data_IF_663046616474
#
_entry.id   IF_663046616474
#
_cell.length_a   1.000
_cell.length_b   1.000
_cell.length_c   1.000
_cell.angle_alpha   90.00
_cell.angle_beta   90.00
_cell.angle_gamma   90.00
#
_symmetry.space_group_name_H-M   'P 1'
#
loop_
_entity.id
_entity.type
_entity.pdbx_description
1 polymer ?
#
# COMPACT_ATOMS: atom_id res chain seq x y z
N UNK A 1 20.96 -8.55 -8.22
CA UNK A 1 20.98 -10.01 -8.84
C UNK A 1 19.52 -9.87 -9.24
N UNK A 2 18.87 -10.40 -10.43
CA UNK A 2 17.13 -10.17 -10.50
C UNK A 2 16.52 -10.92 -9.50
N UNK A 3 15.04 -10.56 -9.38
CA UNK A 3 13.89 -11.12 -8.60
C UNK A 3 13.93 -12.68 -8.76
N UNK A 4 13.50 -13.23 -7.43
CA UNK A 4 12.83 -14.43 -7.82
C UNK A 4 11.99 -14.22 -8.79
N UNK A 5 10.76 -15.38 -9.16
CA UNK A 5 9.75 -15.17 -9.99
C UNK A 5 8.52 -14.89 -9.17
N UNK A 6 8.66 -15.25 -7.45
CA UNK A 6 7.69 -15.06 -6.68
C UNK A 6 7.77 -13.70 -6.38
N UNK A 7 9.01 -13.60 -6.28
CA UNK A 7 9.86 -11.66 -5.73
C UNK A 7 8.93 -10.66 -6.79
N UNK A 8 8.96 -10.93 -8.07
CA UNK A 8 9.06 -10.12 -9.63
C UNK A 8 7.23 -10.45 -9.77
N UNK A 9 6.68 -11.50 -9.04
CA UNK A 9 5.44 -11.86 -9.34
C UNK A 9 4.51 -10.91 -8.36
N UNK A 10 4.99 -10.66 -7.01
CA UNK A 10 4.25 -9.76 -5.59
C UNK A 10 4.77 -8.48 -6.16
N UNK A 11 5.97 -7.91 -6.82
CA UNK A 11 6.16 -7.01 -7.22
C UNK A 11 5.14 -5.89 -8.28
N UNK A 12 5.18 -6.90 -9.09
CA UNK A 12 4.01 -6.49 -10.26
C UNK A 12 2.81 -6.41 -9.49
N UNK A 13 2.38 -7.37 -8.85
CA UNK A 13 0.80 -7.19 -8.71
C UNK A 13 0.46 -6.15 -7.48
N UNK A 14 1.95 -5.89 -6.32
CA UNK A 14 1.59 -4.58 -5.66
C UNK A 14 1.39 -3.42 -6.72
N UNK A 15 2.33 -3.32 -7.26
CA UNK A 15 2.20 -1.96 -8.27
C UNK A 15 1.53 -1.53 -9.07
N UNK A 16 0.72 -2.83 -9.40
CA UNK A 16 -0.03 -2.29 -10.46
C UNK A 16 -1.21 -2.10 -9.89
N UNK A 17 -1.55 -2.66 -8.47
CA UNK A 17 -3.15 -2.34 -7.80
C UNK A 17 -3.33 -0.86 -7.03
N UNK A 18 -1.80 -0.28 -6.71
CA UNK A 18 -1.86 0.58 -5.91
C UNK A 18 -3.14 1.77 -5.87
N UNK A 19 -3.05 1.88 -7.42
CA UNK A 19 -3.51 3.25 -8.00
C UNK A 19 -4.97 2.80 -7.79
N UNK A 20 -5.37 1.62 -8.49
CA UNK A 20 -6.77 1.69 -8.51
C UNK A 20 -7.42 1.62 -6.64
N UNK A 21 -6.35 1.16 -6.22
CA UNK A 21 -6.95 0.79 -4.54
C UNK A 21 -7.25 2.42 -4.21
N UNK A 22 -6.05 2.90 -4.20
CA UNK A 22 -6.37 3.95 -4.02
C UNK A 22 -7.84 5.23 -4.47
N UNK A 23 -7.29 5.53 -5.71
CA UNK A 23 -9.09 5.84 -6.36
C UNK A 23 -10.29 5.30 -6.07
N UNK A 24 -10.22 3.57 -5.62
CA UNK A 24 -11.60 3.01 -4.87
C UNK A 24 -12.02 3.33 -3.48
N UNK A 25 -10.89 3.50 -2.38
CA UNK A 25 -10.81 4.33 -1.03
C UNK A 25 -11.01 5.96 -1.40
N UNK A 26 -10.20 6.35 -1.75
CA UNK A 26 -10.95 7.79 -2.25
C UNK A 26 -12.78 8.22 -2.06
N UNK A 27 -12.85 7.14 -3.72
CA UNK A 27 -14.37 7.31 -3.74
C UNK A 27 -15.50 6.89 -2.69
N UNK A 28 -14.89 5.65 -1.84
CA UNK A 28 -15.67 5.17 -0.64
C UNK A 28 -15.50 6.39 0.74
N UNK A 29 -14.70 7.15 0.57
CA UNK A 29 -14.46 8.02 1.33
C UNK A 29 -15.36 9.75 1.36
N UNK A 30 -15.23 9.47 0.40
CA UNK A 30 -16.32 10.87 -0.35
C UNK A 30 -15.46 11.50 -0.74
N UNK A 31 -14.38 11.49 -0.92
CA UNK A 31 -13.25 12.12 -1.82
C UNK A 31 -12.92 12.47 -2.84
N UNK A 32 -12.66 13.67 -3.81
CA UNK A 32 -12.71 13.78 -4.26
C UNK A 32 -11.06 13.58 -5.33
N UNK A 33 -10.81 12.85 -6.09
CA UNK A 33 -9.26 12.54 -7.12
C UNK A 33 -9.14 14.34 -7.66
N UNK A 34 -8.86 15.46 -6.79
CA UNK A 34 -8.39 16.51 -7.20
C UNK A 34 -6.97 16.50 -7.80
N UNK A 35 -6.87 17.62 -8.40
CA UNK A 35 -5.07 17.45 -9.68
C UNK A 35 -3.96 17.04 -7.95
N UNK A 36 -4.30 17.98 -6.79
CA UNK A 36 -3.08 17.60 -5.84
C UNK A 36 -3.00 16.33 -5.20
N UNK A 37 -4.56 15.81 -5.32
CA UNK A 37 -4.39 14.06 -4.90
C UNK A 37 -3.99 12.78 -5.31
N UNK A 38 -3.92 13.37 -7.18
CA UNK A 38 -3.84 12.36 -8.16
C UNK A 38 -2.14 12.54 -8.38
N UNK A 39 -1.64 13.99 -7.84
CA UNK A 39 -0.16 14.09 -8.04
C UNK A 39 0.19 13.06 -6.56
N UNK A 40 -0.40 13.05 -5.41
CA UNK A 40 0.45 12.35 -4.34
C UNK A 40 -0.02 11.09 -4.23
N UNK A 41 -1.40 10.40 -5.04
CA UNK A 41 -1.43 8.99 -5.72
C UNK A 41 0.58 8.63 -6.49
N UNK A 42 0.27 9.61 -7.34
CA UNK A 42 1.39 9.12 -8.60
C UNK A 42 2.82 9.01 -7.48
N UNK A 43 2.72 9.91 -6.49
CA UNK A 43 4.35 10.15 -5.32
C UNK A 43 4.18 9.13 -4.89
N UNK A 44 3.14 8.29 -4.31
CA UNK A 44 3.20 7.17 -3.29
C UNK A 44 3.80 6.29 -4.53
N UNK A 45 2.83 6.06 -5.69
CA UNK A 45 3.00 4.84 -6.40
C UNK A 45 4.89 4.64 -6.46
N UNK A 46 5.33 6.01 -6.90
CA UNK A 46 6.83 5.80 -7.32
C UNK A 46 7.46 5.57 -5.96
N UNK A 47 7.17 6.01 -4.67
CA UNK A 47 7.92 5.81 -3.61
C UNK A 47 7.90 4.26 -2.89
N UNK A 48 6.70 3.86 -3.61
CA UNK A 48 6.09 2.38 -3.17
C UNK A 48 6.69 0.79 -4.13
N UNK A 49 6.82 1.53 -5.20
CA UNK A 49 7.81 1.11 -6.11
C UNK A 49 9.66 0.83 -5.87
N UNK A 50 9.81 2.19 -5.66
CA UNK A 50 11.30 2.25 -4.81
C UNK A 50 11.40 1.30 -3.66
N UNK A 51 10.49 1.55 -2.65
CA UNK A 51 10.78 0.70 -0.99
C UNK A 51 10.61 -0.63 -1.08
N UNK A 52 9.29 -1.11 -2.45
CA UNK A 52 9.29 -2.58 -2.35
C UNK A 52 10.47 -3.11 -3.30
N UNK A 53 10.98 -2.94 -4.53
CA UNK A 53 11.99 -2.68 -5.03
C UNK A 53 13.39 -3.52 -3.44
N UNK A 54 13.56 -2.15 -3.22
CA UNK A 54 14.43 -2.31 -1.73
C UNK A 54 14.32 -3.39 -0.90
N UNK A 55 13.10 -3.49 -0.51
CA UNK A 55 12.88 -4.61 0.65
C UNK A 55 12.96 -6.08 -0.53
N UNK A 56 12.66 -6.62 -1.80
CA UNK A 56 12.72 -7.57 -2.06
C UNK A 56 14.08 -7.92 -2.73
N UNK A 57 14.71 -7.21 -3.45
CA UNK A 57 16.57 -7.32 -3.12
C UNK A 57 16.89 -7.74 -1.38
N UNK A 58 16.58 -7.17 -0.87
CA UNK A 58 16.55 -7.44 0.25
C UNK A 58 16.46 -9.12 0.86
N UNK A 59 18.17 -10.08 1.35
CA UNK A 59 17.78 -11.15 1.52
C UNK A 59 16.62 -11.49 3.35
N UNK A 60 15.64 -12.67 2.95
CA UNK A 60 14.98 -12.28 3.44
C UNK A 60 15.12 -12.33 5.20
N UNK A 61 16.52 -12.98 5.72
CA UNK A 61 16.55 -12.58 7.05
C UNK A 61 16.85 -11.19 7.35
N UNK A 62 17.10 -10.44 6.37
CA UNK A 62 17.20 -8.64 6.63
C UNK A 62 16.19 -8.18 6.32
N UNK A 63 14.82 -8.51 5.72
CA UNK A 63 13.44 -7.77 5.33
C UNK A 63 13.34 -7.70 6.80
N UNK A 64 13.07 -6.68 7.21
CA UNK A 64 12.47 -5.77 8.36
C UNK A 64 11.23 -5.49 8.59
N UNK A 65 10.69 -5.31 7.00
CA UNK A 65 9.03 -4.89 6.82
C UNK A 65 8.37 -6.04 6.09
N UNK A 66 7.11 -6.13 5.88
CA UNK A 66 6.55 -6.86 4.91
C UNK A 66 6.32 -6.18 3.43
N UNK A 67 5.81 -6.51 2.60
CA UNK A 67 5.26 -6.04 0.95
C UNK A 67 3.98 -5.08 1.73
N UNK A 68 2.75 -5.69 2.18
CA UNK A 68 1.81 -5.31 2.93
C UNK A 68 1.78 -3.95 3.84
N UNK A 69 2.89 -3.93 4.50
CA UNK A 69 3.47 -2.85 5.56
C UNK A 69 3.66 -1.55 4.55
N UNK A 70 4.69 -1.81 3.30
CA UNK A 70 5.00 -0.82 2.53
C UNK A 70 4.00 -0.47 1.50
N UNK A 71 2.93 -1.09 1.23
CA UNK A 71 1.68 -0.73 0.85
C UNK A 71 1.09 0.20 1.71
N UNK A 72 0.92 -0.01 2.86
CA UNK A 72 0.34 0.56 3.98
C UNK A 72 0.95 2.09 3.89
N UNK A 73 2.28 2.26 3.88
CA UNK A 73 3.24 3.18 4.20
C UNK A 73 2.89 3.97 2.93
N UNK A 74 2.96 3.70 1.99
CA UNK A 74 2.74 4.81 0.65
C UNK A 74 1.28 5.36 0.22
N UNK A 75 0.33 4.86 1.40
CA UNK A 75 -0.96 5.85 1.66
C UNK A 75 -0.89 6.89 2.68
N UNK A 76 0.45 7.34 3.10
CA UNK A 76 0.89 8.49 4.02
C UNK A 76 0.40 9.29 2.79
N UNK A 77 1.44 9.51 1.33
CA UNK A 77 1.22 10.91 0.62
C UNK A 77 -0.25 11.07 0.28
N UNK A 78 -1.29 10.20 -0.16
CA UNK A 78 -2.72 10.70 -0.49
C UNK A 78 -3.36 11.24 1.16
N UNK A 79 -3.04 10.91 2.11
CA UNK A 79 -3.30 11.01 3.31
C UNK A 79 -2.83 12.88 3.76
N UNK A 80 -1.55 12.84 3.61
CA UNK A 80 -1.35 14.37 3.62
C UNK A 80 -1.57 15.05 2.55
N UNK A 81 -2.36 15.23 1.91
CA UNK A 81 -2.13 15.74 0.20
C UNK A 81 -3.96 16.38 0.58
N UNK A 82 -4.98 15.26 1.34
CA UNK A 82 -6.02 14.89 2.06
C UNK A 82 -5.98 16.56 3.35
N UNK A 83 -5.32 15.76 4.10
CA UNK A 83 -5.25 16.97 5.53
C UNK A 83 -4.86 18.26 5.14
N UNK A 84 -3.63 18.69 4.35
CA UNK A 84 -3.25 19.91 3.56
C UNK A 84 -4.49 20.66 2.91
N UNK A 85 -5.69 19.84 2.47
CA UNK A 85 -6.61 20.45 2.15
C UNK A 85 -7.52 20.56 3.25
N UNK A 86 -7.64 20.33 4.43
CA UNK A 86 -8.30 20.27 4.95
C UNK A 86 -9.64 19.48 5.42
N UNK A 87 -9.27 18.33 4.70
CA UNK A 87 -10.20 17.15 4.31
C UNK A 87 -10.66 16.57 5.90
N UNK A 88 -11.93 16.88 6.17
CA UNK A 88 -12.79 15.85 7.68
C UNK A 88 -11.82 14.71 7.54
N UNK A 89 -11.73 14.46 9.09
CA UNK A 89 -11.21 12.26 8.67
C UNK A 89 -12.78 11.64 8.84
N UNK A 90 -12.27 10.21 8.26
CA UNK A 90 -13.32 9.56 8.41
C UNK A 90 -13.38 8.50 9.51
N UNK A 91 -14.29 8.29 10.30
CA UNK A 91 -14.92 7.72 11.68
C UNK A 91 -14.61 6.51 10.96
N UNK A 92 -12.74 5.66 12.40
CA UNK A 92 -12.69 4.55 11.85
C UNK A 92 -12.75 3.86 13.35
N UNK A 93 -12.92 2.94 13.33
CA UNK A 93 -12.85 1.91 14.49
C UNK A 93 -11.88 1.93 15.09
N UNK A 94 -11.89 1.28 16.71
CA UNK A 94 -10.83 1.38 17.55
C UNK A 94 -9.71 0.54 17.04
N UNK A 95 -9.87 -0.67 16.25
CA UNK A 95 -8.81 -1.39 15.62
C UNK A 95 -8.23 -1.09 14.53
N UNK A 96 -9.25 -0.92 13.62
CA UNK A 96 -8.84 0.15 12.55
C UNK A 96 -7.67 1.30 12.39
N UNK A 97 -8.02 2.10 13.76
CA UNK A 97 -7.24 3.49 13.90
C UNK A 97 -6.02 2.75 15.19
N UNK A 98 -6.13 1.45 15.33
CA UNK A 98 -4.67 1.15 16.42
C UNK A 98 -3.81 0.59 15.42
N UNK A 99 -4.42 -0.22 14.68
CA UNK A 99 -3.69 -1.00 12.85
C UNK A 99 -2.71 0.36 12.63
N UNK A 100 -3.44 0.67 12.08
CA UNK A 100 -2.80 2.22 11.48
C UNK A 100 -3.14 3.39 11.74
N UNK A 101 -2.40 4.14 12.47
CA UNK A 101 -2.99 5.12 13.44
C UNK A 101 -2.46 5.98 12.61
N UNK A 102 -1.84 6.62 11.45
CA UNK A 102 -1.87 7.66 10.17
C UNK A 102 -2.61 7.88 9.67
N UNK A 103 -3.38 6.86 9.07
CA UNK A 103 -4.44 6.40 8.16
C UNK A 103 -5.90 7.22 8.62
N UNK A 104 -5.73 8.12 8.87
CA UNK A 104 -7.06 9.40 9.25
C UNK A 104 -7.75 9.14 8.47
N UNK A 105 -8.08 8.79 7.02
CA UNK A 105 -8.93 9.09 5.88
C UNK A 105 -8.98 7.53 5.46
N UNK A 106 -8.82 6.26 6.36
CA UNK A 106 -8.74 5.00 5.43
C UNK A 106 -8.82 4.13 4.34
N UNK A 107 -7.57 4.69 3.80
CA UNK A 107 -7.04 4.35 2.15
C UNK A 107 -6.06 3.17 2.54
N UNK A 108 -5.76 3.01 3.36
CA UNK A 108 -4.58 2.10 3.19
C UNK A 108 -5.25 0.94 3.86
N UNK A 109 -5.16 -0.42 2.97
CA UNK A 109 -5.87 -1.97 3.20
C UNK A 109 -5.54 -2.34 4.33
N UNK A 110 -6.49 -2.82 5.28
CA UNK A 110 -5.89 -3.49 6.79
C UNK A 110 -5.45 -4.74 6.47
N UNK A 111 -5.77 -5.35 5.32
CA UNK A 111 -5.05 -7.02 4.67
C UNK A 111 -5.17 -6.80 3.47
N UNK A 112 -4.11 -7.50 2.70
CA UNK A 112 -3.76 -7.77 1.49
C UNK A 112 -4.60 -8.34 0.75
N UNK A 113 -5.92 -9.17 1.87
CA UNK A 113 -7.14 -9.60 1.11
C UNK A 113 -8.12 -8.84 0.45
N UNK A 114 -8.10 -7.79 0.82
CA UNK A 114 -8.31 -6.35 0.30
C UNK A 114 -8.03 -5.80 -0.88
N UNK A 115 -7.12 -6.52 -1.46
CA UNK A 115 -6.57 -6.18 -2.60
C UNK A 115 -6.90 -6.58 -3.82
N UNK A 116 -6.88 -7.16 -4.86
CA UNK A 116 -7.02 -8.09 -5.98
C UNK A 116 -6.56 -9.73 -5.49
N UNK A 117 -7.42 -10.42 -6.12
CA UNK A 117 -6.75 -12.45 -5.58
C UNK A 117 -5.22 -12.33 -6.10
N UNK A 118 -4.85 -11.82 -7.04
CA UNK A 118 -3.65 -11.83 -7.45
C UNK A 118 -2.82 -11.58 -6.60
N UNK A 119 -2.76 -9.96 -6.20
CA UNK A 119 -1.60 -9.67 -5.32
C UNK A 119 -2.05 -10.08 -3.68
N UNK A 120 -2.95 -10.65 -3.48
CA UNK A 120 -3.67 -11.11 -2.18
C UNK A 120 -2.25 -13.02 -2.33
N UNK A 121 -2.45 -13.45 -3.78
CA UNK A 121 -2.39 -14.85 -3.56
C UNK A 121 -0.53 -14.54 -3.85
N UNK A 122 -0.06 -13.78 -4.41
CA UNK A 122 1.42 -13.13 -4.63
C UNK A 122 1.93 -12.94 -3.18
N UNK A 123 1.23 -12.27 -2.33
CA UNK A 123 1.81 -11.97 -1.00
C UNK A 123 1.74 -13.81 -0.47
N UNK A 124 1.00 -14.42 -0.31
CA UNK A 124 1.23 -15.49 0.16
C UNK A 124 2.68 -16.75 -0.19
N UNK A 125 2.83 -16.47 -1.02
CA UNK A 125 3.35 -17.06 -2.27
C UNK A 125 5.19 -17.11 -1.60
N UNK A 126 5.02 -14.88 -1.45
CA UNK A 126 6.62 -14.49 -0.87
C UNK A 126 6.72 -15.01 0.17
N UNK A 127 5.75 -14.58 1.54
CA UNK A 127 5.57 -15.29 3.24
C UNK A 127 5.73 -17.07 2.76
N UNK A 128 5.44 -17.89 1.89
CA UNK A 128 5.93 -19.10 1.81
C UNK A 128 7.37 -19.10 1.83
N UNK A 129 7.89 -18.38 0.57
CA UNK A 129 9.11 -18.37 0.38
C UNK A 129 10.10 -18.27 1.71
N UNK A 130 9.46 -16.79 2.29
CA UNK A 130 10.30 -16.34 3.60
C UNK A 130 10.36 -17.03 4.59
N UNK A 131 9.33 -18.08 4.70
CA UNK A 131 9.47 -18.97 6.02
C UNK A 131 10.44 -20.88 6.00
N UNK A 132 10.69 -20.57 4.26
CA UNK A 132 11.36 -21.85 3.90
C UNK A 132 12.79 -21.74 4.25
#
# INVERSE_FOLDING_TARGET
MPLSDVAQTLFDQFTSVYRPTMEERLAAGGFSLSGVVDEAIADGEVWLRSELQGLLDTPFAGQRRSPLEVFQDAARFPTEALSSMGATPVPRDHIASSALPGDIYGLAPASSQELTSDAWRAHLAWGTEKAA
#
